data_IF_626374823028
#
_entry.id   IF_626374823028
#
_cell.length_a   1.000
_cell.length_b   1.000
_cell.length_c   1.000
_cell.angle_alpha   90.00
_cell.angle_beta   90.00
_cell.angle_gamma   90.00
#
_symmetry.space_group_name_H-M   'P 1'
#
loop_
_entity.id
_entity.type
_entity.pdbx_description
1 polymer ?
#
# COMPACT_ATOMS: atom_id res chain seq x y z
N UNK A 1 4.04 -6.82 -0.14
CA UNK A 1 4.61 -7.58 0.80
C UNK A 1 4.88 -9.03 0.70
N UNK A 2 5.92 -9.50 1.80
CA UNK A 2 5.79 -11.24 1.67
C UNK A 2 5.41 -11.48 3.27
N UNK A 3 5.15 -12.43 3.54
CA UNK A 3 4.81 -12.92 4.86
C UNK A 3 6.16 -14.25 5.29
N UNK A 4 6.43 -14.28 6.43
CA UNK A 4 8.35 -15.06 6.87
C UNK A 4 7.23 -16.33 7.24
N UNK A 5 6.66 -16.40 7.86
CA UNK A 5 6.07 -17.89 8.94
C UNK A 5 5.06 -18.35 7.63
N UNK A 6 5.29 -18.24 6.55
CA UNK A 6 4.33 -19.11 5.26
C UNK A 6 5.38 -19.24 4.30
N UNK A 7 6.75 -18.92 4.32
CA UNK A 7 7.45 -18.85 3.30
C UNK A 7 7.04 -18.11 1.97
N UNK A 8 6.19 -16.82 2.39
CA UNK A 8 5.45 -16.49 0.93
C UNK A 8 6.38 -15.22 0.61
N UNK A 9 6.94 -15.24 -0.75
CA UNK A 9 7.97 -14.54 -1.26
C UNK A 9 6.73 -12.43 -1.50
N UNK A 10 7.08 -11.49 -1.41
CA UNK A 10 7.20 -10.56 -1.73
C UNK A 10 6.31 -10.23 -3.16
N UNK A 11 5.40 -10.09 -3.41
CA UNK A 11 4.72 -9.48 -4.77
C UNK A 11 4.36 -10.97 -5.54
N UNK A 12 4.16 -12.08 -4.50
CA UNK A 12 3.02 -13.44 -5.12
C UNK A 12 2.18 -13.77 -4.45
N UNK A 13 1.51 -14.17 -5.44
CA UNK A 13 -0.10 -14.59 -4.52
C UNK A 13 0.29 -15.50 -3.14
N UNK A 14 -0.44 -15.39 -2.03
CA UNK A 14 -0.81 -16.59 -0.68
C UNK A 14 -1.07 -18.19 -2.06
N UNK A 15 -0.37 -19.17 -1.63
CA UNK A 15 -0.82 -20.18 -1.58
C UNK A 15 -2.59 -20.52 -0.81
N UNK A 16 -2.05 -20.24 0.11
CA UNK A 16 -3.76 -19.83 0.52
C UNK A 16 -4.89 -19.31 0.18
N UNK A 17 -4.63 -18.14 -0.80
CA UNK A 17 -5.62 -17.50 -1.50
C UNK A 17 -6.50 -18.43 -2.58
N UNK A 18 -7.95 -18.24 -2.65
CA UNK A 18 -8.55 -18.93 -3.09
C UNK A 18 -9.71 -17.56 -3.97
N UNK A 19 -9.77 -17.25 -4.96
CA UNK A 19 -10.98 -16.15 -5.71
C UNK A 19 -12.49 -16.52 -4.81
N UNK A 20 -12.79 -17.57 -4.52
CA UNK A 20 -13.86 -17.71 -4.14
C UNK A 20 -13.86 -17.72 -2.40
N UNK A 21 -12.97 -17.44 -1.88
CA UNK A 21 -12.95 -18.21 -0.24
C UNK A 21 -11.92 -16.25 0.36
N UNK A 22 -11.50 -16.07 -0.62
CA UNK A 22 -10.28 -14.82 -0.01
C UNK A 22 -9.12 -16.13 0.48
N UNK A 23 -8.80 -15.85 2.09
CA UNK A 23 -7.81 -16.33 2.51
C UNK A 23 -7.78 -17.88 3.09
N UNK A 24 -8.27 -19.18 2.82
CA UNK A 24 -8.52 -20.41 2.92
C UNK A 24 -8.15 -20.61 4.56
N UNK A 25 -7.00 -19.85 5.01
CA UNK A 25 -6.89 -19.95 6.74
C UNK A 25 -7.28 -18.55 7.38
N UNK A 26 -7.90 -17.58 7.05
CA UNK A 26 -8.06 -16.61 8.29
C UNK A 26 -7.93 -16.56 9.00
N UNK A 27 -8.87 -17.36 9.83
CA UNK A 27 -9.23 -17.61 11.20
C UNK A 27 -7.14 -17.95 11.88
N UNK A 28 -6.71 -18.96 11.20
CA UNK A 28 -5.11 -19.34 11.25
C UNK A 28 -4.35 -18.70 10.81
N UNK A 29 -4.45 -17.29 10.45
CA UNK A 29 -3.65 -16.46 9.67
C UNK A 29 -2.45 -15.89 10.59
N UNK A 30 -0.76 -16.00 10.39
CA UNK A 30 -0.16 -15.72 10.84
C UNK A 30 -0.16 -13.79 11.48
N UNK A 31 0.86 -13.95 12.58
CA UNK A 31 0.62 -12.45 13.39
C UNK A 31 1.27 -11.42 12.55
N UNK A 32 1.98 -11.78 11.21
CA UNK A 32 2.17 -10.71 9.98
C UNK A 32 0.46 -10.48 8.90
N UNK A 33 -0.14 -11.22 9.04
CA UNK A 33 -1.09 -11.13 8.29
C UNK A 33 -2.28 -10.39 9.04
N UNK A 34 -2.15 -10.98 10.62
CA UNK A 34 -3.38 -10.27 11.42
C UNK A 34 -3.14 -8.76 11.59
N UNK A 35 -1.63 -8.23 11.60
CA UNK A 35 -1.19 -6.68 11.75
C UNK A 35 -1.19 -5.95 10.34
N UNK A 36 -1.83 -6.62 9.14
CA UNK A 36 -1.63 -5.57 7.82
C UNK A 36 -3.13 -4.74 8.12
N UNK A 37 -3.37 -3.75 7.88
CA UNK A 37 -4.43 -3.42 7.77
C UNK A 37 -4.36 -1.83 6.78
N UNK A 38 -5.18 -1.76 5.71
CA UNK A 38 -5.18 -0.54 4.62
C UNK A 38 -5.78 0.82 5.81
N UNK A 39 -4.67 2.19 5.46
CA UNK A 39 -5.06 3.04 6.22
C UNK A 39 -6.21 3.35 6.17
N UNK A 40 -7.65 3.49 4.77
CA UNK A 40 -8.43 3.26 4.63
C UNK A 40 -9.34 2.94 5.54
N UNK A 41 -8.93 1.25 6.10
CA UNK A 41 -10.03 0.71 6.75
C UNK A 41 -9.57 1.65 8.88
N UNK A 42 -8.92 2.31 8.79
CA UNK A 42 -8.24 2.68 10.31
C UNK A 42 -8.28 4.46 10.24
N UNK A 43 -8.85 4.81 9.36
CA UNK A 43 -9.25 6.31 9.40
C UNK A 43 -10.66 6.76 8.69
N UNK A 44 -11.93 7.48 9.59
CA UNK A 44 -12.40 8.47 8.89
C UNK A 44 -12.63 9.46 7.53
N UNK A 45 -11.24 9.83 7.50
CA UNK A 45 -10.63 10.59 6.87
C UNK A 45 -10.84 10.72 5.22
N UNK A 46 -10.98 9.35 5.26
CA UNK A 46 -11.25 8.74 3.89
C UNK A 46 -12.06 8.10 3.12
N UNK A 47 -12.87 9.12 2.27
CA UNK A 47 -13.96 8.30 1.47
C UNK A 47 -13.82 7.44 1.02
N UNK A 48 -14.91 6.82 0.10
CA UNK A 48 -15.17 5.61 -0.46
C UNK A 48 -14.34 5.58 -2.11
N UNK A 49 -13.54 6.99 -2.60
CA UNK A 49 -13.03 7.11 -3.87
C UNK A 49 -11.48 6.15 -3.12
N UNK A 50 -11.12 6.37 -2.04
CA UNK A 50 -9.72 5.53 -1.57
C UNK A 50 -10.00 4.17 -1.26
N UNK A 51 -10.99 3.69 -1.11
CA UNK A 51 -11.27 2.47 -1.15
C UNK A 51 -10.54 1.34 -2.05
N UNK A 52 -9.69 0.37 -1.68
CA UNK A 52 -9.15 -0.15 -2.81
C UNK A 52 -9.29 -0.36 -4.19
N UNK A 53 -10.47 -0.84 -4.67
CA UNK A 53 -11.03 -1.63 -5.74
C UNK A 53 -11.27 -0.10 -6.16
N UNK A 54 -11.72 0.71 -6.14
CA UNK A 54 -11.55 2.21 -6.55
C UNK A 54 -10.71 2.87 -6.97
N UNK A 55 -9.71 2.91 -5.74
CA UNK A 55 -8.43 3.67 -6.16
C UNK A 55 -7.33 3.29 -6.51
N UNK A 56 -7.17 1.38 -6.76
CA UNK A 56 -6.29 0.99 -7.85
C UNK A 56 -4.99 0.78 -6.63
N UNK A 57 -4.98 1.30 -5.30
CA UNK A 57 -4.11 0.80 -4.74
C UNK A 57 -4.43 0.73 -3.26
N UNK A 58 -3.63 -0.12 -2.44
CA UNK A 58 -3.67 -0.05 -0.49
C UNK A 58 -2.95 0.90 -0.20
N UNK A 59 -2.93 1.62 1.11
CA UNK A 59 -1.69 2.33 1.70
C UNK A 59 -1.92 1.79 3.32
N UNK A 60 -0.49 2.09 3.56
CA UNK A 60 -0.01 1.54 4.80
C UNK A 60 1.35 2.23 5.14
N UNK A 61 1.02 2.73 7.16
CA UNK A 61 2.21 3.50 7.18
C UNK A 61 3.16 2.44 7.86
N UNK A 62 4.67 2.82 7.68
CA UNK A 62 5.65 2.36 8.70
C UNK A 62 6.15 2.85 9.18
N UNK A 63 7.19 2.14 10.34
CA UNK A 63 8.12 3.16 10.87
C UNK A 63 7.24 4.43 12.20
N UNK A 64 6.32 3.76 12.96
CA UNK A 64 5.17 4.26 13.69
C UNK A 64 4.38 5.74 12.96
N UNK A 65 4.58 5.57 11.05
CA UNK A 65 3.48 6.47 11.02
C UNK A 65 4.06 7.53 10.18
N UNK A 66 5.24 7.65 10.38
CA UNK A 66 6.20 8.63 9.67
C UNK A 66 6.52 8.39 7.72
N UNK A 67 6.37 6.89 7.72
CA UNK A 67 6.25 6.08 6.39
C UNK A 67 5.05 5.96 5.71
N UNK A 68 4.18 6.73 4.86
CA UNK A 68 3.07 6.27 4.38
C UNK A 68 3.68 5.57 3.11
N UNK A 69 3.15 4.10 2.72
CA UNK A 69 3.53 2.98 1.72
C UNK A 69 1.93 2.96 0.65
N UNK A 70 2.33 3.48 -0.75
CA UNK A 70 1.47 3.23 -1.56
C UNK A 70 1.45 2.09 -2.92
N UNK A 71 1.10 0.72 -2.42
CA UNK A 71 0.57 -0.02 -3.13
C UNK A 71 0.24 -0.16 -4.15
N UNK A 72 0.07 0.35 -5.43
CA UNK A 72 -0.30 0.23 -6.81
C UNK A 72 -0.63 -1.52 -7.03
N UNK A 73 -1.90 -1.77 -7.68
CA UNK A 73 -1.67 -2.80 -8.26
C UNK A 73 -1.22 -2.65 -9.90
N UNK A 74 -0.14 -3.61 -9.94
CA UNK A 74 0.47 -3.93 -11.06
C UNK A 74 -0.36 -3.77 -12.19
N UNK A 75 -1.19 -4.02 -12.51
CA UNK A 75 -2.12 -3.68 -13.80
C UNK A 75 -2.33 -2.24 -14.18
N UNK A 76 -2.48 -1.81 -13.16
CA UNK A 76 -2.91 -0.06 -12.59
C UNK A 76 -2.23 0.80 -12.01
N UNK A 77 -0.60 0.84 -12.25
CA UNK A 77 0.66 1.59 -11.70
C UNK A 77 0.52 2.84 -11.88
N UNK A 78 -0.77 3.52 -12.17
CA UNK A 78 -0.90 5.19 -12.34
C UNK A 78 -2.16 5.54 -12.17
N UNK A 79 -2.82 4.82 -11.35
CA UNK A 79 -4.01 5.59 -11.06
C UNK A 79 -3.62 6.00 -9.97
N UNK A 80 -2.82 6.17 -8.37
CA UNK A 80 -2.59 7.49 -7.46
C UNK A 80 -2.24 8.56 -8.09
N UNK A 81 -1.72 8.69 -9.27
CA UNK A 81 -2.00 10.02 -10.41
C UNK A 81 -3.21 10.85 -10.28
N UNK A 82 -4.30 9.97 -10.26
CA UNK A 82 -6.01 10.77 -10.31
C UNK A 82 -6.01 11.24 -9.33
N UNK A 83 -7.15 12.65 -9.76
CA UNK A 83 -7.39 12.98 -8.46
C UNK A 83 -9.04 12.38 -7.65
N UNK A 84 -8.54 12.68 -6.42
CA UNK A 84 -8.06 13.27 -5.73
C UNK A 84 -6.72 12.74 -4.89
N UNK A 85 -6.77 11.64 -5.66
CA UNK A 85 -5.25 10.88 -4.43
C UNK A 85 -4.15 11.75 -4.87
N UNK A 86 -3.26 12.14 -6.16
CA UNK A 86 -2.68 12.90 -6.25
C UNK A 86 -2.04 14.06 -5.52
N UNK A 87 -2.90 15.19 -5.68
CA UNK A 87 -3.22 16.53 -4.59
C UNK A 87 -2.85 15.97 -3.21
N UNK A 88 -3.45 14.97 -2.61
CA UNK A 88 -3.39 14.34 -1.23
C UNK A 88 -2.50 14.07 -1.05
N UNK A 89 -1.68 12.62 -1.87
CA UNK A 89 -0.37 12.25 -1.44
C UNK A 89 0.77 13.08 -1.58
N UNK A 90 0.45 13.90 -2.67
CA UNK A 90 1.73 15.24 -2.55
C UNK A 90 1.49 16.17 -1.16
N UNK A 91 0.49 16.42 -0.88
CA UNK A 91 0.16 17.38 0.50
C UNK A 91 0.72 16.79 1.99
N UNK A 92 0.60 15.09 1.56
CA UNK A 92 1.41 14.70 2.97
C UNK A 92 2.36 14.77 2.62
N UNK A 93 3.32 14.37 1.40
CA UNK A 93 4.89 13.89 1.03
C UNK A 93 5.50 15.36 1.42
N UNK A 94 4.42 16.26 1.42
CA UNK A 94 5.07 17.68 1.74
C UNK A 94 5.13 18.17 3.41
N UNK A 95 4.41 17.25 4.11
CA UNK A 95 4.33 17.35 5.79
C UNK A 95 5.82 17.54 6.17
N UNK A 96 5.93 18.11 7.38
CA UNK A 96 7.33 17.90 8.04
C UNK A 96 7.69 16.92 8.60
N UNK A 97 8.10 15.42 8.36
CA UNK A 97 8.83 14.15 8.56
C UNK A 97 7.85 13.34 8.36
N UNK A 98 7.03 13.23 7.12
CA UNK A 98 6.69 12.52 6.47
C UNK A 98 6.77 12.17 5.41
N UNK A 99 7.23 10.50 4.92
CA UNK A 99 7.64 10.38 3.84
C UNK A 99 6.57 9.36 3.17
N UNK A 100 6.37 9.74 1.80
CA UNK A 100 5.50 8.81 0.74
C UNK A 100 6.03 8.18 -0.03
N UNK A 101 6.11 7.36 -0.05
CA UNK A 101 6.43 6.17 -1.30
C UNK A 101 5.56 5.61 -1.82
N UNK A 102 5.68 5.85 -3.45
CA UNK A 102 4.40 4.59 -4.38
C UNK A 102 5.44 3.68 -4.98
N UNK A 103 4.51 2.33 -4.83
CA UNK A 103 5.53 1.43 -5.63
C UNK A 103 4.41 0.80 -6.41
N UNK A 104 4.99 0.07 -7.64
CA UNK A 104 4.22 -0.89 -8.45
C UNK A 104 5.45 -1.99 -8.64
N UNK A 105 5.12 -3.13 -7.52
CA UNK A 105 6.10 -4.29 -7.39
C UNK A 105 7.49 -3.69 -6.60
N UNK A 106 8.35 -4.25 -7.37
CA UNK A 106 9.72 -3.76 -7.05
C UNK A 106 10.10 -2.20 -7.31
N UNK A 107 9.62 -1.66 -7.89
CA UNK A 107 9.69 0.10 -8.78
C UNK A 107 9.03 0.54 -7.97
N UNK A 108 9.35 1.84 -7.64
CA UNK A 108 8.72 3.09 -7.03
C UNK A 108 8.92 4.56 -7.14
N UNK A 109 8.45 5.10 -6.89
CA UNK A 109 8.95 6.72 -6.51
C UNK A 109 8.89 6.53 -5.21
N UNK A 110 9.76 7.69 -4.48
CA UNK A 110 9.44 8.76 -3.47
C UNK A 110 9.37 10.01 -4.04
N UNK A 111 7.74 10.55 -3.41
CA UNK A 111 7.48 11.81 -3.54
C UNK A 111 8.08 12.90 -2.78
N UNK A 112 8.75 14.05 -3.32
CA UNK A 112 9.50 14.83 -2.78
C UNK A 112 8.07 16.43 -2.98
N UNK A 113 8.35 17.04 -2.35
CA UNK A 113 7.99 18.59 -2.04
C UNK A 113 8.13 19.22 -3.61
N UNK A 114 9.38 18.79 -4.38
CA UNK A 114 9.81 19.41 -5.36
C UNK A 114 9.63 18.44 -6.88
N UNK A 115 10.81 17.73 -5.93
CA UNK A 115 11.03 16.80 -7.35
C UNK A 115 11.05 15.44 -7.12
N UNK A 116 10.08 14.76 -7.76
CA UNK A 116 10.08 12.81 -6.96
C UNK A 116 11.44 12.20 -7.50
N UNK A 117 11.62 10.84 -6.56
CA UNK A 117 13.03 10.29 -6.65
C UNK A 117 12.84 8.76 -7.26
N UNK A 118 13.63 7.93 -7.62
CA UNK A 118 12.99 6.26 -7.93
C UNK A 118 13.28 6.00 -6.90
N UNK A 119 12.84 5.05 -6.36
CA UNK A 119 13.27 3.90 -5.44
C UNK A 119 12.82 2.60 -5.62
N UNK A 120 14.01 1.86 -4.79
CA UNK A 120 13.29 0.40 -5.56
C UNK A 120 13.37 -0.86 -4.38
N UNK A 121 12.27 -1.59 -4.05
CA UNK A 121 12.17 -3.02 -2.92
C UNK A 121 13.78 -3.29 -2.71
N UNK A 122 14.21 -3.83 -2.25
CA UNK A 122 15.29 -4.88 -1.96
C UNK A 122 14.77 -6.42 -2.01
#
# INVERSE_FOLDING_TARGET
>A
MGVTALAKPAGKWCRHFSKADGCRIYEDRPGDCRVFNCLWLLTDALDEAWKPITAGFVLHSEQGGTRLIVECDATRPHDWRREPYQATLRKWAAAPGQEVLVFAGARGVRLGAETDSPVRRA
#
